data_IF_235060059221
#
_entry.id   IF_235060059221
#
_cell.length_a   1.000
_cell.length_b   1.000
_cell.length_c   1.000
_cell.angle_alpha   90.00
_cell.angle_beta   90.00
_cell.angle_gamma   90.00
#
_symmetry.space_group_name_H-M   'P 1'
#
loop_
_entity.id
_entity.type
_entity.pdbx_description
1 polymer ?
#
# COMPACT_ATOMS: atom_id res chain seq x y z
N UNK A 1 -23.44 -25.37 2.64
CA UNK A 1 -22.00 -25.26 2.31
C UNK A 1 -22.26 -23.78 2.68
N UNK A 2 -21.29 -23.50 3.92
CA UNK A 2 -22.03 -22.28 4.74
C UNK A 2 -21.17 -21.22 4.22
N UNK A 3 -21.48 -20.11 4.35
CA UNK A 3 -20.85 -18.82 3.56
C UNK A 3 -19.71 -18.18 4.62
N UNK A 4 -18.25 -18.66 4.16
CA UNK A 4 -17.16 -18.55 4.97
C UNK A 4 -17.67 -17.09 4.68
N UNK A 5 -17.68 -16.18 5.97
CA UNK A 5 -17.17 -14.82 6.13
C UNK A 5 -16.18 -14.08 5.46
N UNK A 6 -15.77 -13.81 4.09
CA UNK A 6 -14.82 -13.59 3.97
C UNK A 6 -14.47 -11.81 4.68
N UNK A 7 -15.19 -11.19 5.57
CA UNK A 7 -15.41 -10.69 6.21
C UNK A 7 -14.03 -10.36 7.26
N UNK A 8 -13.58 -11.47 7.60
CA UNK A 8 -12.64 -11.35 8.68
C UNK A 8 -11.25 -11.32 7.43
N UNK A 9 -11.14 -11.67 6.57
CA UNK A 9 -9.78 -11.58 6.22
C UNK A 9 -9.34 -10.12 5.18
N UNK A 10 -11.04 -9.48 5.12
CA UNK A 10 -10.89 -8.15 4.61
C UNK A 10 -10.49 -7.19 5.83
N UNK A 11 -10.76 -7.53 6.94
CA UNK A 11 -10.10 -6.80 8.04
C UNK A 11 -9.04 -7.03 8.07
N UNK A 12 -8.21 -8.43 8.14
CA UNK A 12 -6.51 -8.36 8.43
C UNK A 12 -6.12 -8.01 7.06
N UNK A 13 -6.37 -8.04 6.04
CA UNK A 13 -5.74 -6.47 4.66
C UNK A 13 -5.80 -5.77 5.15
N UNK A 14 -6.81 -5.11 5.77
CA UNK A 14 -6.77 -3.77 6.73
C UNK A 14 -5.96 -3.36 7.36
N UNK A 15 -5.99 -4.24 8.03
CA UNK A 15 -5.08 -3.99 10.02
C UNK A 15 -3.63 -4.31 9.00
N UNK A 16 -3.04 -5.41 8.17
CA UNK A 16 -1.95 -5.33 7.48
C UNK A 16 -1.55 -4.05 6.74
N UNK A 17 -2.37 -3.72 6.25
CA UNK A 17 -1.97 -2.42 5.43
C UNK A 17 -1.90 -1.23 6.26
N UNK A 18 -2.71 -1.08 7.44
CA UNK A 18 -1.82 0.18 8.04
C UNK A 18 -0.80 -0.34 8.70
N UNK A 19 -0.42 -1.14 9.08
CA UNK A 19 0.76 -1.76 9.69
C UNK A 19 1.79 -1.30 8.90
N UNK A 20 2.03 -1.97 7.97
CA UNK A 20 2.96 -1.60 6.16
C UNK A 20 3.15 -0.09 6.12
N UNK A 21 2.06 0.50 5.98
CA UNK A 21 2.09 1.90 5.88
C UNK A 21 3.15 2.82 7.05
N UNK A 22 2.45 2.64 8.72
CA UNK A 22 3.60 2.63 9.65
C UNK A 22 4.66 2.63 9.67
N UNK A 23 4.67 1.31 8.89
CA UNK A 23 6.42 0.54 8.90
C UNK A 23 6.91 1.85 7.99
N UNK A 24 6.56 2.01 7.13
CA UNK A 24 6.91 2.46 6.18
C UNK A 24 7.27 4.30 6.20
N UNK A 25 6.49 4.73 7.19
CA UNK A 25 6.75 5.84 7.82
C UNK A 25 7.59 6.41 8.28
N UNK A 26 7.87 5.38 9.66
CA UNK A 26 8.69 5.34 10.45
C UNK A 26 10.34 5.08 10.06
N UNK A 27 10.24 4.30 8.91
CA UNK A 27 11.55 3.90 8.35
C UNK A 27 11.87 4.99 6.99
N UNK A 28 10.67 6.34 6.40
CA UNK A 28 11.66 7.16 5.68
C UNK A 28 11.73 8.48 6.94
N UNK A 29 11.83 7.91 8.08
CA UNK A 29 12.05 9.12 9.00
C UNK A 29 12.90 8.92 10.49
N UNK A 30 13.50 7.28 9.66
CA UNK A 30 14.51 6.73 10.88
C UNK A 30 15.84 7.10 10.42
N UNK A 31 16.35 8.44 11.24
CA UNK A 31 17.80 8.27 11.05
C UNK A 31 17.88 10.12 10.92
N UNK A 32 16.88 10.88 10.95
CA UNK A 32 17.33 12.10 10.97
C UNK A 32 17.22 13.44 9.78
N UNK A 33 17.21 12.71 8.74
CA UNK A 33 17.38 13.37 7.39
C UNK A 33 16.19 12.18 6.71
N UNK A 34 15.40 13.21 6.21
CA UNK A 34 14.04 11.92 5.35
C UNK A 34 14.77 11.71 3.96
N UNK A 35 15.67 13.02 3.48
CA UNK A 35 16.04 13.03 2.55
C UNK A 35 17.30 11.89 1.75
N UNK A 36 18.19 11.85 2.98
CA UNK A 36 19.30 10.83 3.63
C UNK A 36 19.01 9.31 3.21
N UNK A 37 17.77 9.01 4.07
CA UNK A 37 17.62 7.54 3.88
C UNK A 37 17.06 6.99 2.46
N UNK A 38 16.32 7.86 1.89
CA UNK A 38 15.38 7.65 0.69
C UNK A 38 16.08 7.60 -0.33
N UNK A 39 17.12 9.04 -0.55
CA UNK A 39 18.55 8.65 -1.91
C UNK A 39 19.27 7.34 -2.14
N UNK A 40 19.24 6.69 -0.76
CA UNK A 40 20.26 5.22 -1.31
C UNK A 40 19.15 4.12 -1.15
N UNK A 41 17.54 4.39 -2.04
CA UNK A 41 17.10 3.45 -2.63
C UNK A 41 16.60 3.43 -3.58
N UNK A 42 16.79 2.11 -4.34
CA UNK A 42 16.93 2.02 -6.24
C UNK A 42 15.16 2.64 -6.39
N UNK A 43 15.12 3.41 -7.15
CA UNK A 43 13.39 3.05 -7.24
C UNK A 43 13.19 2.06 -8.40
N UNK A 44 13.71 0.90 -8.94
CA UNK A 44 13.54 0.10 -9.38
C UNK A 44 12.31 -0.88 -8.53
N UNK A 45 12.79 -0.46 -6.75
CA UNK A 45 11.59 -1.40 -6.06
C UNK A 45 10.32 -0.33 -5.73
N UNK A 46 10.02 0.61 -5.83
CA UNK A 46 9.04 1.40 -5.48
C UNK A 46 8.07 1.31 -6.76
N UNK A 47 8.44 0.94 -8.12
CA UNK A 47 7.57 0.94 -9.23
C UNK A 47 6.51 -0.42 -9.50
N UNK A 48 7.23 -1.68 -9.27
CA UNK A 48 6.81 -2.76 -9.22
C UNK A 48 5.57 -2.88 -7.70
N UNK A 49 6.30 -2.41 -6.79
CA UNK A 49 5.12 -2.28 -5.13
C UNK A 49 3.86 -1.04 -6.06
N UNK A 50 4.06 -0.02 -6.87
CA UNK A 50 2.95 0.53 -7.02
C UNK A 50 2.17 -0.21 -7.80
N UNK A 51 3.04 -0.76 -9.48
CA UNK A 51 2.25 -1.95 -9.73
C UNK A 51 1.14 -2.89 -9.35
N UNK A 52 1.68 -3.46 -8.25
CA UNK A 52 1.33 -4.38 -7.40
C UNK A 52 0.13 -3.51 -6.74
N UNK A 53 0.08 -2.61 -5.94
CA UNK A 53 -0.96 -2.04 -5.40
C UNK A 53 -2.27 -1.07 -6.19
N UNK A 54 -1.74 -1.26 -7.52
CA UNK A 54 -2.76 -1.42 -8.44
C UNK A 54 -3.48 -2.16 -9.36
N UNK A 55 -2.78 -3.05 -8.91
CA UNK A 55 -3.54 -5.15 -9.30
C UNK A 55 -4.21 -5.42 -8.17
N UNK A 56 -4.08 -4.83 -6.85
CA UNK A 56 -4.88 -5.19 -6.23
C UNK A 56 -6.07 -4.35 -5.54
N UNK A 57 -6.02 -2.98 -6.40
CA UNK A 57 -7.56 -2.35 -6.36
C UNK A 57 -8.44 -3.14 -7.19
N UNK A 58 -7.87 -2.96 -8.65
CA UNK A 58 -8.25 -3.81 -9.91
C UNK A 58 -8.85 -4.99 -9.53
N UNK A 59 -8.22 -5.78 -8.61
CA UNK A 59 -8.68 -6.68 -8.31
C UNK A 59 -9.66 -6.91 -7.53
N UNK A 60 -9.84 -5.88 -6.66
CA UNK A 60 -10.59 -5.84 -5.67
C UNK A 60 -12.05 -5.11 -5.95
N UNK A 61 -11.95 -4.33 -7.48
CA UNK A 61 -13.33 -3.56 -7.52
C UNK A 61 -13.74 -4.71 -8.51
N UNK A 62 -12.91 -5.45 -8.92
CA UNK A 62 -13.31 -6.58 -10.12
C UNK A 62 -14.56 -8.18 -8.85
N UNK A 63 -14.18 -7.67 -8.05
CA UNK A 63 -14.96 -8.82 -6.45
C UNK A 63 -16.21 -7.93 -6.18
N UNK A 64 -16.56 -6.47 -6.45
CA UNK A 64 -17.56 -5.88 -6.16
C UNK A 64 -18.72 -6.18 -6.01
N UNK A 65 -19.14 -7.40 -7.53
CA UNK A 65 -20.28 -8.47 -7.48
C UNK A 65 -20.42 -9.87 -6.76
N UNK A 66 -19.12 -9.95 -6.68
CA UNK A 66 -19.06 -11.18 -5.80
C UNK A 66 -18.58 -11.72 -4.40
N UNK A 67 -18.35 -10.66 -3.92
CA UNK A 67 -17.63 -10.47 -2.30
C UNK A 67 -18.09 -8.81 -1.99
N UNK A 68 -19.17 -8.27 -1.81
CA UNK A 68 -19.44 -6.98 -1.75
C UNK A 68 -19.11 -6.63 -0.46
N UNK A 69 -18.70 -7.65 0.54
CA UNK A 69 -18.65 -7.10 2.13
C UNK A 69 -16.57 -6.85 1.80
N UNK A 70 -15.94 -7.84 0.94
CA UNK A 70 -14.75 -7.87 0.83
C UNK A 70 -14.08 -6.93 0.31
N UNK A 71 -14.68 -6.55 -0.85
CA UNK A 71 -14.25 -5.24 -2.07
C UNK A 71 -13.73 -4.26 -1.63
N UNK A 72 -14.71 -3.75 -0.52
CA UNK A 72 -14.32 -2.76 0.10
C UNK A 72 -13.11 -2.97 0.91
N UNK A 73 -12.66 -3.65 2.07
CA UNK A 73 -11.68 -3.54 2.23
C UNK A 73 -9.80 -3.73 1.50
N UNK A 74 -10.22 -4.55 0.76
CA UNK A 74 -9.70 -4.71 -0.79
C UNK A 74 -9.29 -3.38 -1.41
N UNK A 75 -10.05 -3.05 -1.71
CA UNK A 75 -10.15 -1.47 -2.77
C UNK A 75 -8.85 -0.33 -1.64
N UNK A 76 -9.97 -0.16 -0.10
CA UNK A 76 -9.40 0.79 0.45
C UNK A 76 -7.85 0.60 1.23
N UNK A 77 -7.75 -0.80 1.17
CA UNK A 77 -6.15 -1.49 1.46
C UNK A 77 -5.21 -1.00 0.73
N UNK A 78 -5.71 -1.10 -0.50
CA UNK A 78 -4.97 -0.97 -1.88
C UNK A 78 -4.31 0.46 -2.14
N UNK A 79 -5.43 1.29 -1.76
CA UNK A 79 -5.36 3.10 -1.98
C UNK A 79 -4.73 3.64 -0.62
N UNK A 80 -4.79 2.67 -0.02
CA UNK A 80 -4.03 3.23 1.54
C UNK A 80 -2.60 3.05 1.13
N UNK A 81 -1.70 1.82 1.02
CA UNK A 81 -0.44 1.67 0.51
C UNK A 81 -0.02 2.04 -0.43
N UNK A 82 -0.67 2.20 -1.53
CA UNK A 82 -0.38 3.27 -2.79
C UNK A 82 0.25 4.31 -2.31
N UNK A 83 -1.00 5.19 -1.91
CA UNK A 83 -0.97 6.61 -1.09
C UNK A 83 0.78 6.76 -0.14
N UNK A 84 0.77 5.97 0.67
CA UNK A 84 1.79 6.14 1.22
C UNK A 84 3.18 5.68 1.02
N UNK A 85 3.02 4.96 -0.24
CA UNK A 85 4.67 4.94 -0.86
C UNK A 85 4.57 6.26 -1.60
N UNK A 86 3.36 6.34 -2.47
CA UNK A 86 3.73 7.97 -3.20
C UNK A 86 4.01 8.86 -2.67
N UNK A 87 3.80 9.19 -1.30
CA UNK A 87 4.03 10.47 -0.76
C UNK A 87 5.77 10.46 0.48
N UNK A 88 5.64 9.18 0.67
CA UNK A 88 7.02 8.98 1.81
C UNK A 88 8.05 8.19 0.79
N UNK A 89 8.02 7.77 -0.48
CA UNK A 89 8.57 7.12 -0.87
C UNK A 89 9.00 7.52 -2.18
N UNK A 90 8.00 7.56 -3.05
CA UNK A 90 8.11 7.99 -4.78
C UNK A 90 7.96 9.78 -4.83
N UNK A 91 7.45 10.58 -4.48
CA UNK A 91 7.62 11.93 -4.45
C UNK A 91 8.81 12.21 -4.13
N UNK A 92 9.65 11.91 -2.61
CA UNK A 92 10.76 12.50 -2.24
C UNK A 92 11.94 12.14 -2.95
N UNK A 93 11.61 10.89 -3.34
CA UNK A 93 12.98 10.00 -4.28
C UNK A 93 12.81 11.13 -5.88
N UNK A 94 11.79 11.55 -6.52
CA UNK A 94 11.39 12.03 -7.29
C UNK A 94 12.09 13.53 -7.57
N UNK A 95 12.12 14.21 -5.95
CA UNK A 95 12.36 15.33 -6.08
C UNK A 95 13.86 15.37 -5.54
N UNK A 96 14.88 14.75 -5.04
CA UNK A 96 16.21 14.50 -5.23
C UNK A 96 16.35 14.32 -6.52
N UNK A 97 15.44 13.63 -7.40
CA UNK A 97 16.65 13.28 -8.63
C UNK A 97 17.08 14.77 -10.19
N UNK A 98 16.08 15.81 -9.37
CA UNK A 98 16.13 16.90 -10.19
C UNK A 98 17.01 17.80 -9.47
#
# INVERSE_FOLDING_TARGET
MGQKSYKNLGKFLLSFSIIASLILVFVSFRGGNFIGNLTSGSISRAVPFSLTCILVILGGISMKRKYPEYYKYQVVSGVLLLATTWIFDFIPRMIDFV
#
